data_IF_240132911550
#
_entry.id   IF_240132911550
#
_cell.length_a   1.000
_cell.length_b   1.000
_cell.length_c   1.000
_cell.angle_alpha   90.00
_cell.angle_beta   90.00
_cell.angle_gamma   90.00
#
_symmetry.space_group_name_H-M   'P 1'
#
loop_
_entity.id
_entity.type
_entity.pdbx_description
1 polymer ?
#
# COMPACT_ATOMS: atom_id res chain seq x y z
N UNK A 1 -14.05 -3.82 15.14
CA UNK A 1 -12.50 -4.30 14.45
C UNK A 1 -12.62 -4.51 13.10
N UNK A 2 -12.74 -3.49 11.91
CA UNK A 2 -12.54 -4.18 10.89
C UNK A 2 -10.66 -4.29 10.47
N UNK A 3 -10.83 -5.47 10.72
CA UNK A 3 -9.14 -5.74 10.16
C UNK A 3 -8.88 -5.82 9.06
N UNK A 4 -8.24 -5.18 7.79
CA UNK A 4 -8.33 -5.56 6.81
C UNK A 4 -7.43 -6.93 6.73
N UNK A 5 -8.42 -8.32 6.22
CA UNK A 5 -8.38 -9.33 5.76
C UNK A 5 -6.62 -9.97 5.45
N UNK A 6 -6.05 -11.15 5.17
CA UNK A 6 -4.97 -11.50 5.16
C UNK A 6 -5.22 -11.52 3.89
N UNK A 7 -5.94 -11.72 3.10
CA UNK A 7 -6.47 -11.80 1.84
C UNK A 7 -6.30 -10.27 1.13
N UNK A 8 -6.08 -9.59 2.23
CA UNK A 8 -6.39 -8.23 1.18
C UNK A 8 -4.68 -7.67 1.20
N UNK A 9 -3.96 -8.43 2.36
CA UNK A 9 -2.44 -7.74 2.65
C UNK A 9 -1.79 -8.56 1.00
N UNK A 10 -2.19 -9.90 1.23
CA UNK A 10 -1.92 -10.68 -0.45
C UNK A 10 -1.66 -9.96 -1.58
N UNK A 11 -3.53 -9.70 -1.94
CA UNK A 11 -4.04 -8.64 -2.98
C UNK A 11 -2.83 -7.27 -3.26
N UNK A 12 -1.84 -6.52 -1.91
CA UNK A 12 -1.63 -4.97 -1.98
C UNK A 12 -0.40 -5.95 -1.97
N UNK A 13 0.17 -6.98 -1.90
CA UNK A 13 1.72 -6.85 -2.72
C UNK A 13 1.52 -7.86 -3.47
N UNK A 14 0.37 -7.62 -3.79
CA UNK A 14 0.63 -7.97 -5.70
C UNK A 14 0.61 -6.94 -6.59
N UNK A 15 -0.41 -5.67 -6.17
CA UNK A 15 -0.40 -4.34 -6.85
C UNK A 15 0.76 -3.74 -6.36
N UNK A 16 1.05 -3.82 -5.11
CA UNK A 16 2.39 -2.86 -5.26
C UNK A 16 3.42 -3.83 -5.68
N UNK A 17 4.11 -5.15 -5.72
CA UNK A 17 5.21 -5.74 -6.57
C UNK A 17 4.61 -5.61 -7.98
N UNK A 18 3.58 -5.58 -8.63
CA UNK A 18 3.44 -5.10 -10.26
C UNK A 18 3.76 -3.74 -10.11
N UNK A 19 3.23 -2.54 -9.38
CA UNK A 19 3.55 -1.69 -9.81
C UNK A 19 5.26 -0.82 -9.53
N UNK A 20 5.83 -2.00 -8.76
CA UNK A 20 7.00 -1.88 -8.63
C UNK A 20 8.20 -2.19 -9.68
N UNK A 21 7.13 -3.60 -10.05
CA UNK A 21 8.39 -3.80 -11.36
C UNK A 21 8.23 -3.39 -12.56
N UNK A 22 7.55 -2.57 -12.91
CA UNK A 22 7.19 -1.58 -14.07
C UNK A 22 8.37 -0.44 -13.74
N UNK A 23 9.07 -1.13 -14.06
CA UNK A 23 10.87 0.29 -13.73
C UNK A 23 10.54 1.72 -14.54
N UNK A 24 9.69 1.25 -15.46
CA UNK A 24 9.18 2.43 -16.22
C UNK A 24 8.58 4.11 -15.00
N UNK A 25 7.85 3.19 -13.86
CA UNK A 25 7.70 4.57 -13.10
C UNK A 25 8.76 4.98 -12.53
N UNK A 26 10.14 4.25 -12.35
CA UNK A 26 11.13 4.79 -11.59
C UNK A 26 11.94 5.79 -12.57
N UNK A 27 12.32 6.65 -12.49
CA UNK A 27 13.29 8.03 -13.32
C UNK A 27 14.93 6.68 -13.57
N UNK A 28 14.88 6.07 -12.63
CA UNK A 28 16.48 5.49 -13.04
C UNK A 28 15.56 3.66 -14.05
N UNK A 29 14.55 3.67 -14.37
CA UNK A 29 14.65 2.65 -15.40
C UNK A 29 14.38 1.50 -14.30
N UNK A 30 15.07 1.32 -12.99
CA UNK A 30 15.21 -0.21 -12.69
C UNK A 30 13.58 -0.21 -11.82
N UNK A 31 13.35 -2.26 -11.93
CA UNK A 31 12.53 -2.23 -10.73
C UNK A 31 12.72 -2.23 -9.71
N UNK A 32 12.08 -2.09 -8.83
CA UNK A 32 12.05 -1.91 -7.50
C UNK A 32 10.92 -3.13 -6.53
N UNK A 33 11.72 -3.58 -5.27
CA UNK A 33 11.14 -4.41 -4.43
C UNK A 33 10.22 -3.81 -3.62
N UNK A 34 9.56 -4.38 -2.72
CA UNK A 34 8.77 -3.93 -1.96
C UNK A 34 10.10 -3.87 -0.44
N UNK A 35 10.90 -4.63 -0.46
CA UNK A 35 12.30 -4.43 0.28
C UNK A 35 13.37 -3.20 0.47
N UNK A 36 12.96 -2.83 -1.10
CA UNK A 36 13.91 -1.18 -0.80
C UNK A 36 13.21 -0.45 -0.74
N UNK A 37 11.59 -0.35 -0.49
CA UNK A 37 10.90 1.00 0.14
C UNK A 37 11.06 0.80 2.36
N UNK A 38 12.28 2.09 1.90
CA UNK A 38 12.65 2.19 3.76
C UNK A 38 11.47 3.44 4.58
N UNK A 39 10.80 4.19 3.30
CA UNK A 39 9.49 5.22 4.56
C UNK A 39 8.67 4.88 4.37
N UNK A 40 8.25 4.75 4.78
CA UNK A 40 5.95 5.34 5.30
C UNK A 40 5.77 6.00 4.01
N UNK A 41 6.15 7.25 3.60
CA UNK A 41 5.45 7.82 2.48
C UNK A 41 6.31 7.56 1.43
N UNK A 42 6.70 6.97 0.64
CA UNK A 42 7.19 6.35 -0.57
C UNK A 42 5.96 4.51 -0.54
N UNK A 43 6.09 3.71 0.58
CA UNK A 43 4.86 2.98 0.42
C UNK A 43 3.77 3.38 0.41
N UNK A 44 3.32 4.45 1.06
CA UNK A 44 1.86 5.39 1.15
C UNK A 44 1.87 5.60 -0.81
N UNK A 45 2.75 6.26 -1.41
CA UNK A 45 2.83 7.13 -2.24
C UNK A 45 2.63 5.43 -3.65
N UNK A 46 3.50 4.32 -3.42
CA UNK A 46 3.46 3.17 -4.10
C UNK A 46 1.95 2.86 -4.18
N UNK A 47 1.18 2.86 -2.89
CA UNK A 47 0.17 2.14 -2.64
C UNK A 47 -0.69 3.08 -3.33
N UNK A 48 -1.15 4.40 -3.03
CA UNK A 48 -2.10 5.46 -3.67
C UNK A 48 -1.85 5.34 -5.74
N UNK A 49 -0.76 5.10 -5.83
CA UNK A 49 -0.60 4.67 -7.64
C UNK A 49 -0.83 3.44 -7.80
N UNK A 50 -0.56 2.38 -6.99
CA UNK A 50 -1.13 1.27 -7.17
C UNK A 50 -2.56 0.72 -6.97
N UNK A 51 -3.00 1.97 -6.97
CA UNK A 51 -4.31 2.10 -6.73
C UNK A 51 -5.26 1.05 -5.52
N UNK A 52 -4.04 1.26 -4.29
CA UNK A 52 -4.68 -0.01 -3.28
C UNK A 52 -5.35 0.82 -2.21
N UNK A 53 -5.43 2.70 -2.32
CA UNK A 53 -5.78 3.39 -1.42
C UNK A 53 -7.22 3.50 -1.50
N UNK A 54 -7.34 3.41 -3.50
CA UNK A 54 -8.89 3.72 -4.32
C UNK A 54 -9.69 2.53 -4.19
N UNK A 55 -9.64 1.53 -3.31
CA UNK A 55 -10.00 0.07 -2.96
C UNK A 55 -10.00 -0.15 -1.61
N UNK A 56 -9.47 0.90 -1.10
CA UNK A 56 -9.37 0.72 0.54
C UNK A 56 -10.89 1.90 0.43
N UNK A 57 -10.80 2.89 -0.09
CA UNK A 57 -11.72 4.55 0.51
C UNK A 57 -13.08 3.75 -0.52
N UNK A 58 -12.93 2.60 -1.23
CA UNK A 58 -14.20 2.10 -1.67
C UNK A 58 -14.86 2.91 -2.78
N UNK A 59 -13.89 3.56 -2.99
CA UNK A 59 -14.55 5.16 -4.43
C UNK A 59 -13.91 4.63 -5.78
N UNK A 60 -13.75 3.60 -5.98
CA UNK A 60 -13.44 3.22 -7.50
C UNK A 60 -14.23 1.81 -7.55
N UNK A 61 -14.20 1.69 -8.69
CA UNK A 61 -14.43 -0.04 -9.73
C UNK A 61 -14.19 -1.29 -9.16
N UNK A 62 -12.90 -1.08 -8.02
CA UNK A 62 -12.26 -2.50 -7.70
C UNK A 62 -12.29 -2.48 -6.27
N UNK A 63 -13.34 -1.56 -5.72
CA UNK A 63 -13.81 -1.43 -4.02
C UNK A 63 -14.07 -2.97 -4.15
N UNK A 64 -13.39 -4.14 -2.95
CA UNK A 64 -13.86 -5.07 -3.07
C UNK A 64 -14.76 -5.54 -1.83
N UNK A 65 -15.39 -6.51 -2.13
CA UNK A 65 -16.79 -6.60 -1.16
C UNK A 65 -16.09 -7.14 0.39
N UNK A 66 -16.27 -6.05 1.23
CA UNK A 66 -15.77 -6.71 2.59
C UNK A 66 -15.07 -5.63 2.81
N UNK A 67 -14.17 -4.40 2.47
CA UNK A 67 -13.40 -3.77 3.19
C UNK A 67 -13.93 -2.43 3.19
N UNK A 68 -15.30 -2.18 3.57
CA UNK A 68 -16.02 -0.94 3.56
C UNK A 68 -15.36 -0.65 5.17
N UNK A 69 -15.38 1.10 5.23
CA UNK A 69 -14.81 1.24 5.86
C UNK A 69 -13.47 1.42 6.56
N UNK A 70 -12.50 1.31 5.86
CA UNK A 70 -11.32 1.17 5.71
C UNK A 70 -10.80 2.74 5.37
N UNK A 71 -9.89 3.36 6.89
CA UNK A 71 -9.46 4.36 7.24
C UNK A 71 -7.75 4.51 6.98
N UNK A 72 -7.54 5.45 7.26
CA UNK A 72 -6.08 5.60 6.68
C UNK A 72 -4.92 4.62 7.86
N UNK A 73 -5.93 4.54 8.90
CA UNK A 73 -4.90 3.78 9.96
C UNK A 73 -4.81 2.57 9.40
N UNK A 74 -5.91 2.19 9.28
CA UNK A 74 -5.98 0.34 8.66
C UNK A 74 -4.89 0.05 7.30
N UNK A 75 -4.89 1.32 6.14
CA UNK A 75 -4.08 1.14 5.11
C UNK A 75 -2.81 0.95 5.99
N UNK A 76 -2.28 2.03 6.82
CA UNK A 76 -0.78 2.19 7.46
C UNK A 76 -0.76 0.47 7.92
N UNK A 77 -1.21 0.15 8.75
CA UNK A 77 -1.48 -1.25 9.10
C UNK A 77 -1.09 -2.18 8.38
N UNK A 78 -1.61 -2.32 6.91
CA UNK A 78 -1.48 -3.31 6.01
C UNK A 78 -0.15 -2.86 5.20
N UNK A 79 0.25 -2.08 5.15
CA UNK A 79 1.47 -1.55 4.01
C UNK A 79 2.31 -1.57 4.93
N UNK A 80 2.57 -1.29 6.62
CA UNK A 80 3.53 -2.05 7.13
C UNK A 80 4.09 -3.60 7.43
N UNK A 81 2.95 -4.34 6.79
CA UNK A 81 2.99 -6.02 7.04
C UNK A 81 3.26 -5.91 5.10
N UNK A 82 3.15 -5.27 4.35
CA UNK A 82 3.39 -5.71 3.07
C UNK A 82 4.77 -4.51 2.76
N UNK A 83 4.94 -4.04 2.96
CA UNK A 83 6.65 -3.48 2.94
C UNK A 83 6.91 -3.00 4.63
N UNK A 84 7.91 -4.48 4.64
CA UNK A 84 8.29 -4.94 5.94
C UNK A 84 9.72 -3.87 6.91
N UNK A 85 9.96 -3.56 5.73
CA UNK A 85 11.50 -2.23 5.82
C UNK A 85 11.05 -0.62 6.20
N UNK A 86 9.52 -0.75 5.54
CA UNK A 86 9.43 0.72 5.49
C UNK A 86 9.15 1.06 6.82
N UNK A 87 9.73 2.59 7.41
CA UNK A 87 9.48 2.93 9.04
C UNK A 87 8.28 4.12 8.44
N UNK A 88 6.60 3.83 9.24
CA UNK A 88 6.19 4.17 8.95
C UNK A 88 6.38 5.34 10.24
N UNK A 89 7.58 6.75 10.42
CA UNK A 89 7.35 7.27 11.08
C UNK A 89 6.10 8.22 11.54
N UNK A 90 5.41 7.82 12.23
CA UNK A 90 3.90 8.26 12.45
C UNK A 90 4.00 9.40 13.32
N UNK A 91 4.84 10.84 12.78
CA UNK A 91 4.73 11.92 13.90
C UNK A 91 3.07 13.06 13.92
N UNK A 92 2.40 12.02 14.85
CA UNK A 92 1.68 12.35 15.34
C UNK A 92 2.27 13.30 16.45
N UNK A 93 2.00 14.78 15.90
CA UNK A 93 2.28 16.04 16.87
C UNK A 93 0.45 15.83 17.05
N UNK A 94 0.39 15.37 18.51
CA UNK A 94 -0.64 15.56 19.49
C UNK A 94 -1.32 16.89 19.25
#
# INVERSE_FOLDING_TARGET
MALIGNEFIEQFKGLAADWLADGSKFKDGKSRELSDIKTGADAWHIASRAGITDICYGNSAKALPGIEGCHDAHIKTALAKVFPNAAFADTYSY
#
